data_IF_197950713420
#
_entry.id   IF_197950713420
#
_cell.length_a   1.000
_cell.length_b   1.000
_cell.length_c   1.000
_cell.angle_alpha   90.00
_cell.angle_beta   90.00
_cell.angle_gamma   90.00
#
_symmetry.space_group_name_H-M   'P 1'
#
loop_
_entity.id
_entity.type
_entity.pdbx_description
1 polymer ?
#
# COMPACT_ATOMS: atom_id res chain seq x y z
N UNK A 1 -15.11 -8.90 25.23
CA UNK A 1 -13.92 -8.89 26.07
C UNK A 1 -13.45 -9.33 27.36
N UNK A 2 -13.20 -10.56 27.58
CA UNK A 2 -13.19 -11.75 28.25
C UNK A 2 -14.26 -11.94 28.38
N UNK A 3 -15.53 -11.85 27.87
CA UNK A 3 -16.98 -13.13 28.01
C UNK A 3 -17.98 -12.10 27.77
N UNK A 4 -17.53 -10.41 27.80
CA UNK A 4 -18.20 -9.38 27.73
C UNK A 4 -18.72 -8.84 26.06
N UNK A 5 -20.03 -8.58 26.03
CA UNK A 5 -20.13 -7.74 25.06
C UNK A 5 -19.53 -6.12 25.33
N UNK A 6 -18.29 -6.21 24.08
CA UNK A 6 -17.68 -4.35 23.83
C UNK A 6 -18.19 -4.05 22.80
N UNK A 7 -18.03 -2.72 22.89
CA UNK A 7 -18.15 -1.79 21.38
C UNK A 7 -16.42 -1.82 21.16
N UNK A 8 -16.21 -2.36 20.01
CA UNK A 8 -14.86 -2.12 19.84
C UNK A 8 -14.62 -1.01 18.45
N UNK A 9 -13.93 -0.29 18.86
CA UNK A 9 -13.14 1.07 18.42
C UNK A 9 -12.34 1.05 17.47
N UNK A 10 -11.18 -0.34 17.76
CA UNK A 10 -9.99 -0.38 16.91
C UNK A 10 -9.42 -1.62 16.26
N UNK A 11 -10.98 -1.50 15.59
CA UNK A 11 -11.01 -2.79 13.95
C UNK A 11 -10.72 -2.39 13.53
N UNK A 12 -9.61 -3.17 12.23
CA UNK A 12 -9.83 -2.05 11.03
C UNK A 12 -11.01 -2.97 9.74
N UNK A 13 -12.16 -3.40 10.94
CA UNK A 13 -13.00 -4.00 9.79
C UNK A 13 -14.33 -2.52 9.68
N UNK A 14 -13.16 -1.52 8.74
CA UNK A 14 -14.09 -0.23 8.98
C UNK A 14 -15.51 -0.13 7.64
N UNK A 15 -15.68 -0.77 7.33
CA UNK A 15 -17.14 -1.67 6.56
C UNK A 15 -18.03 -2.03 6.79
N UNK A 16 -17.39 -2.65 8.17
CA UNK A 16 -18.55 -4.00 8.96
C UNK A 16 -18.36 -5.12 7.96
N UNK A 17 -17.79 -5.25 7.22
CA UNK A 17 -18.03 -6.92 5.87
C UNK A 17 -17.77 -7.69 6.48
N UNK A 18 -16.85 -8.03 7.35
CA UNK A 18 -16.10 -9.55 8.23
C UNK A 18 -17.45 -10.12 8.11
N UNK A 19 -18.65 -9.93 8.23
CA UNK A 19 -19.88 -10.56 9.19
C UNK A 19 -21.01 -10.17 7.73
N UNK A 20 -21.36 -9.30 6.88
CA UNK A 20 -21.66 -9.52 5.41
C UNK A 20 -22.43 -10.96 5.02
N UNK A 21 -23.40 -11.04 5.11
CA UNK A 21 -23.75 -11.95 4.30
C UNK A 21 -24.12 -12.58 3.04
N UNK A 22 -23.43 -11.37 2.04
CA UNK A 22 -22.49 -11.98 0.71
C UNK A 22 -21.25 -12.19 0.97
N UNK A 23 -20.64 -11.53 1.40
CA UNK A 23 -19.06 -11.85 1.38
C UNK A 23 -18.81 -13.51 2.40
N UNK A 24 -19.61 -13.46 3.41
CA UNK A 24 -19.70 -14.75 4.28
C UNK A 24 -20.27 -16.28 2.82
N UNK A 25 -21.28 -16.11 2.11
CA UNK A 25 -21.53 -16.88 1.66
C UNK A 25 -20.59 -17.04 0.89
N UNK A 26 -20.22 -16.21 -0.12
CA UNK A 26 -18.87 -16.15 -1.67
C UNK A 26 -17.90 -16.93 -0.50
N UNK A 27 -17.49 -16.61 0.13
CA UNK A 27 -16.09 -17.48 1.19
C UNK A 27 -16.96 -18.95 1.12
N UNK A 28 -18.04 -19.47 1.62
CA UNK A 28 -18.13 -20.54 1.88
C UNK A 28 -18.40 -21.61 0.59
N UNK A 29 -18.75 -21.00 -0.61
CA UNK A 29 -19.20 -21.15 -1.81
C UNK A 29 -17.60 -21.58 -2.41
N UNK A 30 -16.93 -20.30 -2.02
CA UNK A 30 -15.21 -20.52 -2.89
C UNK A 30 -14.67 -21.84 -2.19
N UNK A 31 -14.83 -21.73 -0.98
CA UNK A 31 -14.23 -22.94 -0.13
C UNK A 31 -14.98 -24.37 -0.97
N UNK A 32 -16.47 -24.65 -0.93
CA UNK A 32 -16.68 -25.91 -1.58
C UNK A 32 -16.40 -26.29 -3.07
N UNK A 33 -16.10 -25.02 -3.40
CA UNK A 33 -15.91 -25.10 -4.90
C UNK A 33 -13.83 -25.59 -5.20
N UNK A 34 -13.00 -24.87 -4.26
CA UNK A 34 -11.56 -24.94 -4.82
C UNK A 34 -10.81 -25.62 -4.02
N UNK A 35 -11.89 -25.89 -2.45
CA UNK A 35 -10.96 -26.08 -1.09
C UNK A 35 -10.49 -25.06 -0.18
N UNK A 36 -10.13 -25.37 0.69
CA UNK A 36 -9.01 -24.33 1.63
C UNK A 36 -8.12 -23.32 1.34
N UNK A 37 -7.43 -23.56 0.32
CA UNK A 37 -6.26 -22.71 -0.44
C UNK A 37 -5.65 -23.51 -1.90
N UNK A 38 -4.58 -22.81 -2.23
CA UNK A 38 -4.23 -22.97 -4.12
C UNK A 38 -3.50 -24.46 -3.69
N UNK A 39 -2.75 -25.06 -2.58
CA UNK A 39 -2.13 -25.84 -2.55
C UNK A 39 -0.69 -25.91 -3.23
N UNK A 40 -0.58 -24.82 -3.62
CA UNK A 40 0.82 -24.30 -4.41
C UNK A 40 0.89 -22.91 -4.46
N UNK A 41 2.32 -22.34 -4.51
CA UNK A 41 2.97 -21.22 -4.93
C UNK A 41 2.32 -20.83 -5.45
N UNK A 42 2.10 -19.47 -5.99
CA UNK A 42 1.49 -19.00 -7.10
C UNK A 42 2.47 -18.95 -8.51
N UNK A 43 3.38 -18.47 -8.47
CA UNK A 43 4.38 -18.99 -9.58
C UNK A 43 4.90 -20.48 -10.25
N UNK A 44 3.95 -21.14 -9.28
CA UNK A 44 4.44 -22.60 -9.93
C UNK A 44 3.12 -23.09 -10.69
N UNK A 45 2.02 -23.38 -9.90
CA UNK A 45 0.77 -23.97 -9.87
C UNK A 45 -0.29 -22.94 -8.79
N UNK A 46 -0.32 -22.52 -8.07
CA UNK A 46 -1.04 -21.79 -6.87
C UNK A 46 -1.85 -20.17 -7.39
N UNK A 47 -1.77 -20.36 -8.76
CA UNK A 47 -3.06 -19.11 -9.29
C UNK A 47 -3.79 -19.53 -9.67
N UNK A 48 -4.86 -19.43 -9.08
CA UNK A 48 -6.23 -19.78 -9.00
C UNK A 48 -7.18 -18.40 -9.89
N UNK A 49 -8.20 -19.20 -10.64
CA UNK A 49 -9.21 -18.15 -11.45
C UNK A 49 -9.71 -17.08 -10.28
N UNK A 50 -9.89 -16.88 -9.19
CA UNK A 50 -10.04 -16.22 -8.16
C UNK A 50 -9.38 -15.42 -7.81
N UNK A 51 -8.29 -15.54 -8.11
CA UNK A 51 -6.69 -14.63 -8.03
C UNK A 51 -6.90 -13.54 -9.41
N UNK A 52 -6.93 -14.22 -10.18
CA UNK A 52 -6.88 -13.47 -11.41
C UNK A 52 -8.41 -12.55 -11.70
N UNK A 53 -8.94 -13.14 -11.25
CA UNK A 53 -10.71 -12.18 -11.39
C UNK A 53 -10.59 -11.09 -10.12
N UNK A 54 -9.66 -11.38 -8.97
CA UNK A 54 -10.14 -10.75 -7.68
C UNK A 54 -9.09 -9.24 -8.38
N UNK A 55 -7.84 -9.94 -8.97
CA UNK A 55 -6.91 -8.52 -9.57
C UNK A 55 -7.10 -7.65 -10.63
N UNK A 56 -8.08 -8.65 -11.71
CA UNK A 56 -9.18 -7.91 -12.46
C UNK A 56 -9.72 -6.88 -11.92
N UNK A 57 -10.62 -7.02 -10.89
CA UNK A 57 -12.02 -6.29 -10.21
C UNK A 57 -11.25 -5.30 -9.23
N UNK A 58 -10.17 -5.43 -9.08
CA UNK A 58 -9.19 -4.30 -8.00
C UNK A 58 -8.58 -3.33 -9.06
N UNK A 59 -8.42 -3.43 -10.42
CA UNK A 59 -7.31 -2.68 -11.01
C UNK A 59 -8.41 -1.92 -11.31
N UNK A 60 -9.83 -2.77 -12.09
CA UNK A 60 -11.16 -1.80 -12.46
C UNK A 60 -11.74 -0.80 -11.60
N UNK A 61 -11.42 -1.42 -10.56
CA UNK A 61 -11.99 -0.16 -9.42
C UNK A 61 -11.02 0.90 -9.06
N UNK A 62 -10.22 0.55 -8.87
CA UNK A 62 -8.74 1.52 -9.38
C UNK A 62 -8.49 2.45 -9.65
N UNK A 63 -8.99 2.29 -10.99
CA UNK A 63 -8.74 2.47 -12.27
C UNK A 63 -7.40 2.41 -12.58
N UNK A 64 -6.47 1.43 -12.50
CA UNK A 64 -5.18 1.22 -12.76
C UNK A 64 -4.80 -0.15 -13.81
N UNK A 65 -3.76 -0.18 -14.22
CA UNK A 65 -3.85 -0.78 -15.55
C UNK A 65 -3.41 -2.50 -14.72
N UNK A 66 -3.22 -2.16 -13.78
CA UNK A 66 -3.06 -3.86 -13.17
C UNK A 66 -2.97 -3.92 -11.29
N UNK A 67 -3.26 -4.99 -11.13
CA UNK A 67 -3.27 -5.01 -9.75
C UNK A 67 -2.49 -6.95 -9.17
N UNK A 68 -1.60 -6.61 -8.22
CA UNK A 68 -1.14 -8.19 -8.31
C UNK A 68 -1.55 -8.52 -6.20
N UNK A 69 -2.29 -8.97 -5.70
CA UNK A 69 -2.94 -9.93 -4.94
C UNK A 69 -1.60 -10.35 -3.82
N UNK A 70 -1.61 -10.22 -2.61
CA UNK A 70 -0.75 -10.70 -1.91
C UNK A 70 -1.87 -11.04 -0.29
N UNK A 71 -0.84 -12.16 0.39
CA UNK A 71 -1.63 -12.75 1.58
C UNK A 71 -2.06 -11.50 2.72
N UNK A 72 -1.33 -10.45 3.13
CA UNK A 72 -0.81 -9.42 3.28
C UNK A 72 -0.88 -8.22 2.83
N UNK A 73 -0.76 -6.54 3.70
CA UNK A 73 -0.11 -5.67 2.86
C UNK A 73 1.21 -5.57 3.62
N UNK A 74 1.69 -6.64 4.83
CA UNK A 74 2.58 -6.79 5.36
C UNK A 74 3.55 -7.57 3.84
N UNK A 75 3.24 -8.59 3.54
CA UNK A 75 3.85 -9.11 2.52
C UNK A 75 3.94 -8.43 1.44
N UNK A 76 3.03 -7.66 0.87
CA UNK A 76 3.10 -6.43 -0.22
C UNK A 76 3.89 -5.90 -0.50
N UNK A 77 4.86 -4.90 0.85
CA UNK A 77 5.67 -4.22 1.31
C UNK A 77 6.75 -4.68 1.43
N UNK A 78 6.90 -5.41 2.17
CA UNK A 78 8.18 -6.37 1.98
C UNK A 78 8.85 -7.10 0.63
N UNK A 79 7.23 -7.71 -0.36
CA UNK A 79 8.17 -8.46 -1.28
C UNK A 79 8.46 -6.67 -2.62
N UNK A 80 7.55 -6.00 -2.78
CA UNK A 80 7.49 -4.90 -3.53
C UNK A 80 8.37 -3.91 -3.57
N UNK A 81 8.87 -3.58 -2.43
CA UNK A 81 9.94 -2.36 -1.90
C UNK A 81 11.31 -2.85 -2.79
N UNK A 82 11.67 -4.07 -2.33
CA UNK A 82 12.77 -4.76 -3.03
C UNK A 82 12.86 -4.91 -4.42
N UNK A 83 11.71 -4.77 -4.96
CA UNK A 83 11.69 -5.11 -6.08
C UNK A 83 11.98 -4.03 -7.68
N UNK A 84 11.70 -2.48 -6.54
CA UNK A 84 11.60 -1.22 -7.19
C UNK A 84 13.09 -0.76 -7.27
N UNK A 85 13.37 -0.87 -5.97
CA UNK A 85 14.96 -0.80 -5.91
C UNK A 85 15.92 -1.10 -5.29
N UNK A 86 16.92 -1.71 -5.46
CA UNK A 86 17.63 -2.30 -4.60
C UNK A 86 19.34 -2.35 -4.94
N UNK A 87 19.82 -1.43 -5.07
CA UNK A 87 21.38 -1.10 -5.03
C UNK A 87 21.99 0.53 -4.76
N UNK A 88 23.08 0.43 -4.46
CA UNK A 88 23.60 1.77 -3.42
C UNK A 88 23.51 2.91 -4.41
N UNK A 89 23.41 2.41 -5.90
CA UNK A 89 22.81 4.13 -6.89
C UNK A 89 21.65 4.50 -6.73
N UNK A 90 21.04 3.52 -5.53
CA UNK A 90 18.86 3.95 -5.64
C UNK A 90 19.02 4.36 -4.62
N UNK A 91 17.90 5.36 -3.90
CA UNK A 91 17.42 6.33 -2.61
C UNK A 91 16.20 5.79 -2.64
N UNK A 92 15.90 5.19 -1.30
CA UNK A 92 14.36 5.30 -0.85
C UNK A 92 14.10 6.70 0.35
N UNK A 93 13.12 6.84 0.04
CA UNK A 93 13.20 7.95 1.07
C UNK A 93 11.97 7.82 1.63
N UNK A 94 11.68 7.90 2.87
CA UNK A 94 10.40 7.48 4.24
C UNK A 94 10.34 7.84 5.19
N UNK A 95 9.01 8.36 5.06
CA UNK A 95 8.50 9.11 5.69
C UNK A 95 8.49 8.76 7.60
N UNK A 96 8.68 9.35 8.85
CA UNK A 96 9.61 8.87 9.49
C UNK A 96 8.41 8.04 10.60
N UNK A 97 7.13 8.18 10.25
CA UNK A 97 5.92 7.20 11.08
C UNK A 97 5.65 6.38 10.23
N UNK A 98 6.26 6.18 9.26
CA UNK A 98 5.02 4.85 8.04
C UNK A 98 5.55 3.37 8.97
N UNK A 99 4.65 2.51 8.69
CA UNK A 99 4.48 1.40 9.00
C UNK A 99 5.75 0.78 9.67
N UNK A 100 5.93 0.09 10.12
CA UNK A 100 7.02 -1.38 10.08
C UNK A 100 7.29 -2.11 9.15
N UNK A 101 5.92 -2.67 8.11
CA UNK A 101 6.22 -3.29 7.06
C UNK A 101 7.10 -2.71 5.60
N UNK A 102 7.10 -1.22 5.86
CA UNK A 102 7.90 -0.57 5.02
C UNK A 102 8.91 -0.01 5.80
N UNK A 103 9.12 0.14 7.20
CA UNK A 103 11.02 -0.40 7.08
C UNK A 103 11.44 -1.42 7.01
N UNK A 104 10.71 -2.19 7.40
CA UNK A 104 11.56 -3.80 7.22
C UNK A 104 12.05 -3.96 5.60
N UNK A 105 10.69 -3.53 4.71
CA UNK A 105 11.15 -3.91 3.22
C UNK A 105 12.18 -2.65 2.96
N UNK A 106 12.57 -2.18 3.53
CA UNK A 106 13.33 -0.79 3.31
C UNK A 106 14.63 -1.41 3.40
N UNK A 107 14.94 -2.31 4.89
CA UNK A 107 16.39 -3.13 5.18
C UNK A 107 16.67 -4.27 4.55
N UNK A 108 15.32 -4.61 3.66
CA UNK A 108 16.18 -5.57 2.57
C UNK A 108 16.39 -5.37 1.36
N UNK A 109 16.58 -3.94 1.12
CA UNK A 109 17.39 -3.29 0.20
C UNK A 109 19.04 -3.17 0.89
N UNK A 110 19.34 -2.89 -0.37
CA UNK A 110 21.25 -2.32 -0.47
C UNK A 110 20.73 -0.44 -0.93
N UNK A 111 19.87 0.01 -1.28
CA UNK A 111 19.85 1.71 -1.74
C UNK A 111 20.26 2.34 -0.20
N UNK A 112 20.73 3.69 -1.02
CA UNK A 112 20.57 4.37 0.20
C UNK A 112 19.27 4.83 0.91
N UNK A 113 19.04 5.38 1.79
CA UNK A 113 17.89 6.06 2.48
C UNK A 113 17.91 7.29 2.83
N UNK A 114 16.84 7.95 3.06
CA UNK A 114 16.70 9.12 3.21
C UNK A 114 15.29 9.09 4.30
N UNK A 115 15.06 9.79 5.15
CA UNK A 115 14.08 9.89 6.41
C UNK A 115 13.65 10.99 6.48
N UNK A 116 12.40 11.63 6.30
CA UNK A 116 12.75 13.00 6.26
C UNK A 116 11.18 13.03 7.48
N UNK A 117 10.75 14.09 8.06
CA UNK A 117 9.99 14.17 9.63
C UNK A 117 8.78 14.33 9.38
N UNK A 118 7.83 13.86 10.05
CA UNK A 118 6.56 13.62 9.60
C UNK A 118 5.62 14.49 9.01
N UNK A 119 5.23 14.47 7.81
CA UNK A 119 4.40 15.21 6.37
C UNK A 119 5.28 16.79 6.53
N UNK A 120 6.58 16.68 6.98
CA UNK A 120 7.45 18.04 6.33
C UNK A 120 7.82 17.96 5.22
N UNK A 121 7.40 19.05 4.39
CA UNK A 121 7.82 18.85 2.91
C UNK A 121 8.72 19.40 2.17
N UNK A 122 9.26 20.52 3.22
CA UNK A 122 10.63 21.27 3.26
C UNK A 122 11.76 20.09 3.63
N UNK A 123 11.82 19.21 4.41
CA UNK A 123 12.34 18.24 5.12
C UNK A 123 12.36 16.96 3.64
N UNK A 124 11.59 16.75 3.42
CA UNK A 124 11.11 16.12 2.03
C UNK A 124 12.27 16.13 0.95
N UNK A 125 11.91 17.62 0.64
CA UNK A 125 12.76 18.50 -0.81
C UNK A 125 14.46 18.24 -0.17
N UNK A 126 14.42 18.68 0.88
CA UNK A 126 16.48 18.79 1.21
C UNK A 126 16.67 17.22 1.10
N UNK A 127 15.67 16.62 1.46
CA UNK A 127 16.75 15.01 1.20
C UNK A 127 16.08 14.41 0.05
N UNK A 128 15.32 14.75 -1.06
CA UNK A 128 15.71 14.42 -2.21
C UNK A 128 16.72 15.41 -2.99
N UNK A 129 17.20 16.52 -2.32
CA UNK A 129 17.77 17.85 -3.59
C UNK A 129 19.41 16.96 -3.04
N UNK A 130 19.67 16.31 -1.26
CA UNK A 130 20.78 15.47 -1.35
C UNK A 130 20.98 14.42 -1.66
N UNK A 131 20.28 13.91 -2.58
CA UNK A 131 20.59 12.60 -3.38
C UNK A 131 20.04 12.70 -5.10
N UNK A 132 20.42 14.03 -5.30
CA UNK A 132 19.88 13.98 -6.85
C UNK A 132 20.65 13.28 -7.51
N UNK A 133 21.68 12.73 -7.17
CA UNK A 133 22.84 12.02 -7.61
C UNK A 133 22.19 10.32 -7.65
N UNK A 134 21.35 10.21 -7.40
CA UNK A 134 20.57 8.69 -7.45
C UNK A 134 20.15 8.29 -9.22
N UNK A 135 20.11 7.01 -9.14
CA UNK A 135 19.78 6.93 -10.79
C UNK A 135 18.15 6.61 -10.68
N UNK A 136 17.71 5.68 -9.29
CA UNK A 136 16.07 5.51 -8.88
C UNK A 136 16.28 6.65 -7.45
N UNK A 137 15.07 7.40 -7.37
CA UNK A 137 14.44 7.75 -6.47
C UNK A 137 12.89 6.79 -6.26
N UNK A 138 12.31 6.60 -4.91
CA UNK A 138 11.36 5.78 -4.42
C UNK A 138 11.05 6.70 -3.24
N UNK A 139 10.26 7.31 -3.11
CA UNK A 139 9.33 8.24 -2.27
C UNK A 139 7.95 7.17 -1.21
N UNK A 140 8.22 6.82 -0.24
CA UNK A 140 7.28 5.83 0.53
C UNK A 140 6.62 6.60 1.69
N UNK A 141 5.38 6.33 1.86
CA UNK A 141 4.28 7.08 3.07
C UNK A 141 3.35 6.20 3.10
N UNK A 142 2.93 6.34 4.52
CA UNK A 142 1.47 5.77 4.19
C UNK A 142 0.41 6.68 4.40
N UNK A 143 -0.61 6.39 3.49
CA UNK A 143 -1.51 7.31 3.42
C UNK A 143 -2.00 7.79 4.31
N UNK A 144 -2.68 6.75 5.08
CA UNK A 144 -3.54 7.39 6.55
C UNK A 144 -2.59 6.68 7.70
N UNK A 145 -2.07 7.74 8.44
CA UNK A 145 -1.51 7.01 9.35
C UNK A 145 -2.46 6.45 10.81
N UNK A 146 -2.08 5.48 10.94
CA UNK A 146 -2.80 4.08 11.70
C UNK A 146 -2.95 4.77 12.82
N UNK A 147 -1.91 5.35 13.69
CA UNK A 147 -1.65 5.65 15.10
C UNK A 147 -1.89 7.24 15.44
N UNK A 148 -1.79 7.95 14.28
CA UNK A 148 -2.04 9.56 14.76
C UNK A 148 -3.41 9.57 14.22
N UNK A 149 -4.43 9.03 12.62
CA UNK A 149 -5.02 9.49 12.43
C UNK A 149 -5.05 10.58 11.20
N UNK A 150 -4.11 10.89 11.05
CA UNK A 150 -4.01 12.03 9.91
C UNK A 150 -3.46 11.56 8.43
N UNK A 151 -3.37 12.00 7.72
CA UNK A 151 -2.58 11.41 6.26
C UNK A 151 -1.60 12.26 5.39
N UNK A 152 -1.47 11.37 4.91
CA UNK A 152 -0.29 12.41 4.22
C UNK A 152 -0.33 13.11 2.79
N UNK A 153 0.35 14.85 2.86
CA UNK A 153 -0.13 15.44 1.82
C UNK A 153 0.51 15.04 0.60
N UNK A 154 -0.54 13.88 -0.12
CA UNK A 154 0.21 13.37 -1.30
C UNK A 154 0.10 14.25 -2.57
N UNK A 155 -0.74 15.27 -2.26
CA UNK A 155 -0.42 16.19 -3.86
C UNK A 155 0.62 16.97 -3.71
N UNK A 156 1.30 17.48 -2.24
CA UNK A 156 2.27 18.26 -2.52
C UNK A 156 3.76 16.78 -2.55
N UNK A 157 3.83 15.71 -1.47
CA UNK A 157 4.35 14.97 -2.11
C UNK A 157 4.57 14.16 -3.37
N UNK A 158 3.79 14.27 -4.58
CA UNK A 158 4.00 13.71 -6.06
C UNK A 158 4.50 15.17 -6.77
N UNK A 159 3.89 16.77 -6.04
CA UNK A 159 4.63 17.23 -7.06
C UNK A 159 6.33 17.82 -6.91
N UNK A 160 6.58 17.15 -5.89
CA UNK A 160 7.96 17.16 -5.12
C UNK A 160 8.64 15.99 -5.84
N UNK A 161 7.79 14.75 -6.23
CA UNK A 161 8.32 13.33 -7.03
C UNK A 161 8.22 13.83 -8.19
N UNK A 162 7.61 14.45 -8.63
CA UNK A 162 7.18 15.10 -10.82
C UNK A 162 8.46 16.21 -10.70
N UNK A 163 9.14 16.80 -9.66
CA UNK A 163 10.14 18.12 -9.70
C UNK A 163 11.56 16.89 -9.81
N UNK A 164 11.41 16.29 -8.78
CA UNK A 164 13.11 15.17 -8.34
C UNK A 164 13.01 14.28 -9.26
N UNK A 165 12.04 13.61 -10.15
CA UNK A 165 11.85 12.63 -11.20
C UNK A 165 11.99 11.24 -9.99
N UNK A 166 11.15 11.15 -9.20
CA UNK A 166 11.01 9.90 -7.80
C UNK A 166 9.98 9.35 -8.48
N UNK A 167 9.48 8.08 -7.81
CA UNK A 167 9.11 7.56 -7.98
C UNK A 167 7.83 7.46 -6.54
N UNK A 168 6.59 7.65 -6.20
CA UNK A 168 5.60 7.33 -5.59
C UNK A 168 5.45 6.14 -4.97
N UNK A 169 5.27 5.66 -3.96
CA UNK A 169 4.79 4.14 -3.23
C UNK A 169 3.75 4.78 -1.92
N UNK A 170 3.08 4.03 -2.14
CA UNK A 170 1.62 5.12 -1.03
C UNK A 170 1.01 3.44 -0.75
N UNK A 171 1.28 3.82 0.93
CA UNK A 171 0.54 2.88 1.27
C UNK A 171 -0.85 2.78 2.15
N UNK A 172 -1.85 2.52 1.41
CA UNK A 172 -3.23 3.08 1.59
C UNK A 172 -4.03 2.18 2.34
N UNK A 173 -3.58 1.72 3.19
CA UNK A 173 -4.15 0.16 3.63
C UNK A 173 -5.68 0.78 4.69
N UNK A 174 -5.56 1.92 5.19
CA UNK A 174 -6.35 2.68 6.15
C UNK A 174 -7.61 3.86 5.56
N UNK A 175 -6.70 4.14 4.27
CA UNK A 175 -7.51 5.31 3.20
C UNK A 175 -8.53 3.87 2.46
N UNK A 176 -8.13 3.06 1.82
CA UNK A 176 -9.33 1.91 1.38
C UNK A 176 -10.29 1.52 1.71
N UNK A 177 -11.54 1.93 0.87
CA UNK A 177 -12.70 1.54 1.59
C UNK A 177 -13.44 3.15 2.06
N UNK A 178 -12.38 3.79 2.82
CA UNK A 178 -12.63 5.22 3.71
C UNK A 178 -13.00 6.24 2.63
N UNK A 179 -11.53 6.88 2.01
CA UNK A 179 -11.30 8.27 1.66
C UNK A 179 -11.63 7.77 0.33
N UNK A 180 -11.64 8.92 -0.55
CA UNK A 180 -12.27 9.01 -1.83
C UNK A 180 -13.22 9.43 -2.44
N UNK A 181 -13.81 9.20 -3.53
CA UNK A 181 -14.91 8.92 -4.42
C UNK A 181 -15.75 7.75 -4.45
N UNK A 182 -16.51 6.87 -3.83
CA UNK A 182 -17.03 5.43 -3.77
C UNK A 182 -16.14 4.28 -3.10
N UNK A 183 -14.82 5.21 -1.97
CA UNK A 183 -13.92 4.58 -1.40
C UNK A 183 -12.53 3.76 -2.01
N UNK A 184 -12.38 4.77 -3.09
CA UNK A 184 -11.36 4.88 -4.04
C UNK A 184 -9.45 4.68 -3.19
N UNK A 185 -9.67 5.15 -1.75
CA UNK A 185 -8.92 5.52 -0.81
C UNK A 185 -8.34 6.84 -1.78
N UNK A 186 -6.35 6.79 -0.58
CA UNK A 186 -6.34 8.90 -0.78
C UNK A 186 -6.26 8.80 -2.25
N UNK A 187 -5.37 8.05 -3.34
CA UNK A 187 -5.16 8.74 -4.32
C UNK A 187 -6.21 9.46 -5.17
N UNK A 188 -7.24 8.90 -4.90
CA UNK A 188 -8.95 9.29 -5.42
C UNK A 188 -9.00 10.40 -4.56
N UNK A 189 -9.10 10.58 -3.40
CA UNK A 189 -9.32 11.65 -2.51
C UNK A 189 -8.79 13.31 -2.57
N UNK A 190 -7.31 12.93 -3.71
CA UNK A 190 -6.38 13.96 -4.06
C UNK A 190 -6.60 14.41 -5.56
N UNK A 191 -7.32 13.40 -6.06
CA UNK A 191 -7.48 13.12 -7.55
C UNK A 191 -6.09 12.88 -8.92
N UNK A 192 -4.97 12.31 -7.84
CA UNK A 192 -4.43 11.51 -8.33
C UNK A 192 -4.00 10.58 -9.02
N UNK A 193 -5.11 9.76 -9.70
CA UNK A 193 -4.78 9.11 -10.34
C UNK A 193 -4.43 9.01 -11.51
N UNK A 194 -3.40 8.14 -11.74
CA UNK A 194 -2.51 7.81 -12.59
C UNK A 194 -1.31 8.96 -12.85
N UNK A 195 -1.21 9.11 -11.41
CA UNK A 195 -0.20 10.17 -10.95
C UNK A 195 1.11 9.56 -9.77
N UNK A 196 0.43 8.54 -9.08
CA UNK A 196 1.26 7.92 -8.03
C UNK A 196 1.85 6.52 -8.80
N UNK A 197 2.59 6.33 -8.67
CA UNK A 197 3.32 4.62 -9.57
C UNK A 197 2.85 3.44 -8.59
N UNK A 198 2.96 3.46 -7.30
CA UNK A 198 2.25 1.72 -6.77
C UNK A 198 1.67 2.66 -5.59
N UNK A 199 0.26 1.46 -5.54
CA UNK A 199 -0.63 1.61 -4.13
C UNK A 199 -0.53 0.37 -3.29
N UNK A 200 -0.54 0.07 -2.37
CA UNK A 200 -0.31 -1.12 -0.89
C UNK A 200 -1.23 -1.24 -0.35
#
# INVERSE_FOLDING_TARGET
MEGKPTIMLSANNYLNLTTHPKVVSAMVSATQKYGAGSGSVRAIAGTMDLHLEAEKKVAEFKGVEAALIYSAGYTANVGLIPTLVQGPQDVIISDALNHGSIIDGVRLTKARRGVYAHNDMGELEAVLSAHDDAERKLIITDGVFSMDGDYAPLDEINTLAEEYGAMVLVDDCHGEGVLGDGGRGIVDHFNLQGKVDFEV
#
